data_IF_789424497619
#
_entry.id   IF_789424497619
#
_cell.length_a   1.000
_cell.length_b   1.000
_cell.length_c   1.000
_cell.angle_alpha   90.00
_cell.angle_beta   90.00
_cell.angle_gamma   90.00
#
_symmetry.space_group_name_H-M   'P 1'
#
loop_
_entity.id
_entity.type
_entity.pdbx_description
1 polymer ?
#
# COMPACT_ATOMS: atom_id res chain seq x y z
N UNK A 1 14.30 -5.30 -10.00
CA UNK A 1 13.27 -5.78 -8.72
C UNK A 1 12.08 -4.84 -8.79
N UNK A 2 10.88 -5.04 -8.42
CA UNK A 2 9.73 -4.74 -8.49
C UNK A 2 9.71 -3.69 -7.26
N UNK A 3 9.50 -2.21 -7.40
CA UNK A 3 9.68 -1.16 -6.58
C UNK A 3 8.72 -1.21 -5.29
N UNK A 4 7.41 -1.86 -5.67
CA UNK A 4 6.91 -2.69 -4.37
C UNK A 4 5.89 -4.07 -4.71
N UNK A 5 5.33 -4.87 -3.37
CA UNK A 5 4.65 -5.31 -3.91
C UNK A 5 3.07 -5.52 -3.00
N UNK A 6 2.04 -5.81 -3.35
CA UNK A 6 0.65 -5.61 -2.67
C UNK A 6 -0.16 -6.86 -2.94
N UNK A 7 -1.05 -6.76 -1.63
CA UNK A 7 -1.42 -8.09 -0.98
C UNK A 7 -2.83 -7.79 -0.40
N UNK A 8 -3.79 -8.42 -0.65
CA UNK A 8 -5.83 -8.27 0.37
C UNK A 8 -4.92 -9.35 1.05
N UNK A 9 -5.16 -8.82 2.80
CA UNK A 9 -5.49 -9.46 4.11
C UNK A 9 -6.79 -9.37 4.11
N UNK A 10 -7.02 -10.44 4.55
CA UNK A 10 -8.73 -10.54 5.23
C UNK A 10 -8.39 -11.35 6.80
N UNK A 11 -8.51 -10.32 7.25
CA UNK A 11 -8.81 -10.16 9.24
C UNK A 11 -10.45 -10.26 9.22
N UNK A 12 -10.45 -11.08 10.54
CA UNK A 12 -11.55 -11.35 11.54
C UNK A 12 -12.86 -10.49 11.02
N UNK A 13 -12.15 -8.59 10.98
CA UNK A 13 -12.76 -7.47 11.64
C UNK A 13 -12.78 -6.45 10.27
N UNK A 14 -11.93 -6.83 8.95
CA UNK A 14 -11.67 -6.20 7.77
C UNK A 14 -11.00 -6.89 7.18
N UNK A 15 -11.31 -6.40 5.26
CA UNK A 15 -10.67 -6.55 4.22
C UNK A 15 -9.37 -5.38 4.56
N UNK A 16 -8.48 -5.71 4.33
CA UNK A 16 -7.19 -4.75 4.01
C UNK A 16 -6.11 -4.96 2.86
N UNK A 17 -5.42 -4.13 2.39
CA UNK A 17 -4.80 -4.07 1.36
C UNK A 17 -3.28 -3.86 2.01
N UNK A 18 -1.99 -5.09 2.23
CA UNK A 18 -0.87 -5.00 2.64
C UNK A 18 -0.03 -3.96 1.16
N UNK A 19 0.97 -3.15 1.57
CA UNK A 19 1.85 -2.81 0.73
C UNK A 19 3.24 -2.96 1.58
N UNK A 20 3.99 -3.85 0.69
CA UNK A 20 5.38 -3.50 1.36
C UNK A 20 6.40 -2.67 0.06
N UNK A 21 7.09 -2.04 0.40
CA UNK A 21 7.90 -1.56 -0.36
C UNK A 21 9.33 -2.19 -0.31
N UNK A 22 10.28 -1.79 -1.29
CA UNK A 22 11.40 -2.17 -1.64
C UNK A 22 12.44 -0.69 -1.11
N UNK A 23 12.20 0.43 -0.83
CA UNK A 23 12.82 1.77 0.09
C UNK A 23 11.93 1.34 0.71
N UNK A 24 12.50 1.81 2.11
CA UNK A 24 11.57 2.11 3.13
C UNK A 24 11.54 3.68 3.34
N UNK A 25 12.20 3.97 2.79
CA UNK A 25 12.30 5.62 2.70
C UNK A 25 11.56 6.28 2.39
N UNK A 26 10.66 5.68 1.83
CA UNK A 26 9.55 5.95 0.74
C UNK A 26 8.10 5.77 1.49
N UNK A 27 8.05 5.21 2.70
CA UNK A 27 6.76 4.90 3.00
C UNK A 27 5.96 6.13 3.11
N UNK A 28 6.59 7.20 4.30
CA UNK A 28 5.86 8.31 4.42
C UNK A 28 5.17 9.03 2.90
N UNK A 29 6.22 9.18 2.03
CA UNK A 29 5.70 9.92 0.67
C UNK A 29 4.26 8.61 -0.04
N UNK A 30 4.43 7.29 0.02
CA UNK A 30 3.42 6.62 -0.76
C UNK A 30 2.35 6.81 0.47
N UNK A 31 2.55 6.65 1.71
CA UNK A 31 1.39 6.95 2.25
C UNK A 31 0.60 8.37 1.93
N UNK A 32 1.32 9.49 1.59
CA UNK A 32 0.55 10.93 1.80
C UNK A 32 -0.04 10.84 0.46
N UNK A 33 0.64 10.51 -0.69
CA UNK A 33 0.29 9.67 -2.11
C UNK A 33 -1.04 9.51 -1.98
N UNK A 34 -1.50 7.43 -0.98
CA UNK A 34 -2.95 7.36 -1.21
C UNK A 34 -3.47 7.92 -0.27
N UNK A 35 -3.60 8.84 0.77
CA UNK A 35 -4.18 9.58 1.37
C UNK A 35 -5.28 10.10 0.68
N UNK A 36 -4.61 10.91 -0.89
CA UNK A 36 -5.85 11.11 -1.52
C UNK A 36 -7.12 10.59 -1.96
N UNK A 37 -6.93 9.25 -1.58
CA UNK A 37 -7.96 8.26 -2.03
C UNK A 37 -9.36 8.59 -1.45
N UNK A 38 -10.21 8.64 -1.76
CA UNK A 38 -11.84 9.14 -0.82
C UNK A 38 -12.06 7.99 -0.62
N UNK A 39 -11.71 6.75 -1.08
CA UNK A 39 -12.27 5.44 -0.68
C UNK A 39 -11.71 4.74 0.37
N UNK A 40 -9.87 5.20 0.77
CA UNK A 40 -9.31 5.03 1.89
C UNK A 40 -9.77 5.70 3.35
N UNK A 41 -9.74 4.96 4.43
CA UNK A 41 -10.36 4.93 5.70
C UNK A 41 -9.25 5.56 6.34
N UNK A 42 -8.44 4.69 6.60
CA UNK A 42 -6.97 5.09 7.23
C UNK A 42 -5.66 4.22 6.89
N UNK A 43 -4.43 4.66 7.08
CA UNK A 43 -3.36 4.14 6.72
C UNK A 43 -2.31 3.93 7.88
N UNK A 44 -1.81 2.74 8.07
CA UNK A 44 -1.04 2.25 9.24
C UNK A 44 0.60 2.17 8.85
N UNK A 45 1.58 2.71 8.94
CA UNK A 45 2.72 2.33 8.70
C UNK A 45 3.06 1.23 10.43
N UNK A 46 3.18 0.23 9.92
CA UNK A 46 3.69 -0.95 10.88
C UNK A 46 4.90 -1.68 10.39
N UNK A 47 6.33 -1.55 11.47
CA UNK A 47 7.03 -2.52 11.42
C UNK A 47 6.99 -3.63 11.16
N UNK A 48 7.86 -4.93 10.39
CA UNK A 48 6.93 -6.02 10.08
C UNK A 48 8.45 -6.87 11.04
N UNK A 49 7.91 -7.88 12.00
CA UNK A 49 8.96 -8.03 12.94
C UNK A 49 9.28 -9.87 12.68
N UNK A 50 9.41 -10.06 10.98
CA UNK A 50 10.06 -10.87 9.97
C UNK A 50 10.19 -11.40 9.13
N UNK A 51 11.67 -11.90 9.28
CA UNK A 51 12.34 -12.73 8.39
C UNK A 51 12.27 -12.67 7.11
N UNK A 52 12.67 -11.99 6.37
CA UNK A 52 13.15 -11.64 4.85
C UNK A 52 12.00 -10.79 4.12
N UNK A 53 11.04 -10.15 4.82
CA UNK A 53 10.29 -9.38 4.07
C UNK A 53 10.36 -8.44 4.84
N UNK A 54 10.65 -6.93 3.77
CA UNK A 54 10.76 -5.42 4.11
C UNK A 54 10.44 -5.09 5.63
N UNK A 55 11.39 -4.74 6.20
CA UNK A 55 11.11 -3.95 7.83
C UNK A 55 10.06 -3.18 8.24
N UNK A 56 9.16 -2.90 7.15
CA UNK A 56 8.08 -1.98 7.19
C UNK A 56 6.80 -2.14 6.18
N UNK A 57 5.90 -2.31 6.46
CA UNK A 57 4.50 -2.22 5.49
C UNK A 57 3.90 -0.98 6.14
N UNK A 58 2.90 -0.69 4.79
CA UNK A 58 1.47 -0.06 4.76
C UNK A 58 0.41 -0.98 5.04
N UNK A 59 -0.24 -0.31 5.61
CA UNK A 59 -1.76 -1.66 6.24
C UNK A 59 -2.73 -0.38 5.38
N UNK A 60 -3.74 -0.59 4.05
CA UNK A 60 -4.44 0.40 4.01
C UNK A 60 -5.89 -0.48 4.61
N UNK A 61 -6.63 0.67 5.36
CA UNK A 61 -8.10 0.16 5.51
C UNK A 61 -8.97 0.97 4.72
N UNK A 62 -10.00 0.39 4.11
CA UNK A 62 -11.07 0.98 3.26
C UNK A 62 -12.43 1.18 4.04
N UNK A 63 -13.18 2.07 3.57
CA UNK A 63 -14.45 2.48 4.46
C UNK A 63 -15.12 1.52 3.84
N UNK A 64 -16.40 1.58 4.40
CA UNK A 64 -17.38 -0.06 4.51
C UNK A 64 -18.46 0.50 3.09
N UNK A 65 -18.52 -0.74 2.62
CA UNK A 65 -18.95 -1.14 1.42
C UNK A 65 -18.39 -0.77 0.13
N UNK A 66 -16.45 -0.69 0.40
CA UNK A 66 -15.61 -0.40 -0.93
C UNK A 66 -15.56 -1.78 -1.48
N UNK A 67 -15.23 -2.17 -2.84
CA UNK A 67 -14.54 -3.14 -3.47
C UNK A 67 -13.41 -3.31 -3.12
N UNK A 68 -12.44 -4.30 -2.67
CA UNK A 68 -11.16 -4.08 -2.58
C UNK A 68 -10.49 -4.33 -3.70
N UNK A 69 -11.02 -5.58 -4.53
CA UNK A 69 -9.97 -5.97 -5.47
C UNK A 69 -10.40 -4.79 -6.65
N UNK A 70 -11.52 -3.83 -6.45
CA UNK A 70 -11.35 -2.50 -7.44
C UNK A 70 -10.07 -1.57 -6.84
N UNK A 71 -10.22 -2.06 -5.59
CA UNK A 71 -8.97 -0.78 -4.65
C UNK A 71 -7.91 -1.04 -4.72
N UNK A 72 -7.56 -1.86 -4.71
CA UNK A 72 -6.26 -2.81 -4.67
C UNK A 72 -5.59 -2.48 -6.36
N UNK A 73 -6.10 -3.05 -7.10
CA UNK A 73 -5.99 -2.59 -8.94
C UNK A 73 -5.75 -0.75 -9.22
N UNK A 74 -6.83 -0.29 -8.65
CA UNK A 74 -6.91 1.06 -8.37
C UNK A 74 -4.82 1.42 -8.06
N UNK A 75 -4.70 1.31 -6.44
CA UNK A 75 -3.67 1.69 -5.59
C UNK A 75 -2.70 1.27 -6.73
N UNK A 76 -2.68 0.13 -7.23
CA UNK A 76 -1.68 -1.06 -7.77
C UNK A 76 -1.05 -0.11 -8.76
N UNK A 77 -2.23 0.65 -10.08
CA UNK A 77 -1.68 1.33 -11.03
C UNK A 77 -1.17 2.73 -10.79
N UNK A 78 -1.63 3.10 -9.62
CA UNK A 78 -1.65 4.70 -9.28
C UNK A 78 0.00 4.55 -8.49
N UNK A 79 0.49 3.50 -8.37
CA UNK A 79 1.67 3.01 -7.20
C UNK A 79 2.99 2.96 -8.19
N UNK A 80 2.71 1.90 -9.04
CA UNK A 80 3.19 2.15 -10.74
C UNK A 80 3.65 3.35 -11.31
N UNK A 81 2.45 3.97 -11.76
CA UNK A 81 2.67 5.64 -11.95
C UNK A 81 3.55 5.86 -11.25
N UNK A 82 3.69 6.23 -9.93
CA UNK A 82 4.45 6.96 -9.30
C UNK A 82 6.19 6.73 -9.31
N UNK A 83 5.91 5.38 -9.56
CA UNK A 83 7.55 5.20 -9.84
C UNK A 83 7.79 5.00 -10.64
N UNK A 84 6.74 4.69 -12.00
CA UNK A 84 7.76 5.26 -13.55
C UNK A 84 7.75 6.54 -13.50
N UNK A 85 7.13 7.42 -12.54
CA UNK A 85 7.62 9.23 -13.11
C UNK A 85 8.79 9.26 -12.52
N UNK A 86 8.98 8.78 -11.03
CA UNK A 86 10.45 9.01 -10.34
C UNK A 86 11.16 8.17 -10.95
N UNK A 87 11.38 7.29 -11.73
CA UNK A 87 12.69 6.52 -12.54
C UNK A 87 13.02 7.37 -13.59
N UNK A 88 12.04 8.17 -13.87
CA UNK A 88 12.70 9.18 -15.56
C UNK A 88 13.38 10.15 -15.40
N UNK A 89 13.96 10.71 -14.33
CA UNK A 89 14.79 12.02 -13.94
C UNK A 89 16.45 10.87 -13.86
#
# INVERSE_FOLDING_TARGET
MEPFRSEIRNTPSAQTIQIYLSDESLDMKIKHHLESFSEIDFIEVRETVAQNRGNESLTIFLKDNTDINKMKASIDSSLWWYFEEDLVD
#
